data_IF_624793268780
#
_entry.id   IF_624793268780
#
_cell.length_a   1.000
_cell.length_b   1.000
_cell.length_c   1.000
_cell.angle_alpha   90.00
_cell.angle_beta   90.00
_cell.angle_gamma   90.00
#
_symmetry.space_group_name_H-M   'P 1'
#
loop_
_entity.id
_entity.type
_entity.pdbx_description
1 polymer ?
#
# COMPACT_ATOMS: atom_id res chain seq x y z
N UNK A 1 15.38 9.38 12.54
CA UNK A 1 14.75 10.38 11.45
C UNK A 1 15.16 9.66 10.44
N UNK A 2 14.54 9.42 9.24
CA UNK A 2 14.92 8.78 7.88
C UNK A 2 14.23 10.02 6.85
N UNK A 3 15.20 10.89 6.04
CA UNK A 3 14.71 11.72 5.23
C UNK A 3 14.28 11.48 4.00
N UNK A 4 13.64 12.01 3.61
CA UNK A 4 12.63 11.43 2.10
C UNK A 4 12.83 12.11 1.18
N UNK A 5 14.27 12.46 0.89
CA UNK A 5 13.91 13.93 -0.28
C UNK A 5 14.25 13.08 -1.23
N UNK A 6 13.65 12.14 -1.68
CA UNK A 6 13.29 11.72 -3.26
C UNK A 6 11.83 11.82 -3.58
N UNK A 7 10.85 12.21 -2.84
CA UNK A 7 9.70 11.93 -3.07
C UNK A 7 9.34 13.77 -3.74
N UNK A 8 9.99 14.69 -3.43
CA UNK A 8 9.38 16.36 -3.85
C UNK A 8 9.97 16.65 -5.26
N UNK A 9 8.66 15.87 -5.98
CA UNK A 9 8.70 16.66 -7.54
C UNK A 9 8.31 18.02 -7.41
N UNK A 10 9.58 18.55 -8.38
CA UNK A 10 9.33 20.13 -7.99
C UNK A 10 8.30 20.68 -8.24
N UNK A 11 7.64 21.50 -7.56
CA UNK A 11 6.43 22.59 -7.65
C UNK A 11 6.59 23.26 -8.75
N UNK A 12 6.48 22.51 -9.96
CA UNK A 12 5.79 22.82 -11.55
C UNK A 12 5.00 24.28 -11.51
N UNK A 13 5.29 25.32 -10.90
CA UNK A 13 4.17 26.41 -11.68
C UNK A 13 2.45 26.27 -10.55
N UNK A 14 2.68 27.44 -9.62
CA UNK A 14 1.24 27.60 -9.95
C UNK A 14 0.22 28.00 -11.40
N UNK A 15 -0.64 27.31 -10.83
CA UNK A 15 -1.82 27.93 -11.73
C UNK A 15 -2.68 28.80 -10.70
N UNK A 16 -2.75 30.77 -11.51
CA UNK A 16 -3.72 31.29 -10.87
C UNK A 16 -5.21 31.07 -10.94
N UNK A 17 -6.38 30.99 -10.17
CA UNK A 17 -7.70 30.97 -9.48
C UNK A 17 -8.51 30.82 -11.27
N UNK A 18 -8.57 29.67 -11.76
CA UNK A 18 -8.94 29.03 -12.80
C UNK A 18 -10.32 28.62 -12.88
N UNK A 19 -11.14 28.87 -13.18
CA UNK A 19 -12.71 28.36 -13.11
C UNK A 19 -13.31 27.04 -14.41
N UNK A 20 -12.85 25.85 -13.49
CA UNK A 20 -13.03 24.88 -14.08
C UNK A 20 -14.31 24.74 -14.77
N UNK A 21 -14.66 24.53 -16.00
CA UNK A 21 -15.36 23.99 -16.70
C UNK A 21 -15.69 22.08 -16.77
N UNK A 22 -16.57 21.65 -15.76
CA UNK A 22 -16.66 20.24 -16.20
C UNK A 22 -17.78 20.55 -17.91
N UNK A 23 -16.96 19.34 -19.10
CA UNK A 23 -17.58 19.35 -20.10
C UNK A 23 -18.02 18.02 -20.22
N UNK A 24 -19.33 17.33 -19.95
CA UNK A 24 -19.46 15.87 -20.33
C UNK A 24 -19.66 15.56 -21.95
N UNK A 25 -18.52 14.82 -22.66
CA UNK A 25 -18.87 14.37 -23.73
C UNK A 25 -19.37 12.75 -23.74
N UNK A 26 -20.61 12.38 -24.28
CA UNK A 26 -21.06 11.12 -23.88
C UNK A 26 -20.83 10.61 -25.57
N UNK A 27 -20.26 9.69 -26.05
CA UNK A 27 -19.92 9.00 -27.38
C UNK A 27 -21.36 8.26 -27.48
N UNK A 28 -21.97 8.38 -28.63
CA UNK A 28 -23.21 6.64 -28.84
C UNK A 28 -22.48 6.53 -30.23
N UNK A 29 -22.48 4.74 -30.59
CA UNK A 29 -21.88 3.78 -31.27
C UNK A 29 -21.98 5.07 -33.19
N UNK A 30 -23.04 5.81 -33.33
CA UNK A 30 -23.49 6.16 -34.59
C UNK A 30 -23.25 8.10 -34.76
N UNK A 31 -21.66 8.21 -34.47
CA UNK A 31 -20.84 9.07 -34.86
C UNK A 31 -21.83 10.48 -34.87
N UNK A 32 -22.54 11.05 -33.76
CA UNK A 32 -23.58 12.09 -33.79
C UNK A 32 -22.89 12.89 -32.55
N UNK A 33 -22.50 14.41 -32.71
CA UNK A 33 -22.07 15.06 -31.60
C UNK A 33 -23.24 16.41 -31.49
N UNK A 34 -23.79 16.16 -30.29
CA UNK A 34 -25.02 17.73 -29.74
C UNK A 34 -24.06 18.41 -28.63
N UNK A 35 -24.24 19.39 -28.63
CA UNK A 35 -23.73 20.35 -27.73
C UNK A 35 -24.57 21.38 -27.24
N UNK A 36 -25.34 21.03 -25.94
CA UNK A 36 -25.85 22.14 -25.42
C UNK A 36 -25.31 22.91 -24.30
N UNK A 37 -25.76 23.75 -24.50
CA UNK A 37 -25.20 25.17 -23.28
C UNK A 37 -26.23 25.80 -22.23
N UNK A 38 -26.24 24.88 -21.14
CA UNK A 38 -27.61 25.58 -19.77
C UNK A 38 -26.49 26.75 -19.14
N UNK A 39 -27.18 27.82 -19.17
CA UNK A 39 -26.83 28.71 -18.31
C UNK A 39 -28.05 28.81 -17.37
N UNK A 40 -27.35 28.90 -15.90
CA UNK A 40 -28.32 28.52 -14.64
C UNK A 40 -28.60 30.01 -14.11
N UNK A 41 -29.50 30.89 -14.12
CA UNK A 41 -30.44 32.18 -13.61
C UNK A 41 -30.64 31.92 -12.45
N UNK A 42 -29.91 32.33 -11.40
CA UNK A 42 -29.97 32.32 -10.49
C UNK A 42 -31.05 33.36 -9.82
N UNK A 43 -32.43 33.16 -9.42
CA UNK A 43 -33.63 34.46 -9.04
C UNK A 43 -34.58 33.91 -7.83
N UNK A 44 -34.17 34.01 -6.71
CA UNK A 44 -35.61 34.78 -6.13
C UNK A 44 -35.60 33.91 -4.56
N UNK A 45 -34.58 34.53 -3.56
CA UNK A 45 -35.43 34.80 -1.67
C UNK A 45 -36.68 33.97 -1.71
N UNK A 46 -36.31 33.07 -0.61
CA UNK A 46 -37.56 32.25 0.11
C UNK A 46 -36.79 32.22 1.58
N UNK A 47 -37.56 33.39 2.55
CA UNK A 47 -37.42 33.22 3.82
C UNK A 47 -37.24 32.35 4.88
N UNK A 48 -36.48 32.61 5.39
CA UNK A 48 -36.39 31.42 6.91
C UNK A 48 -37.03 30.78 7.70
N UNK A 49 -36.98 29.38 8.30
CA UNK A 49 -37.71 29.14 8.80
C UNK A 49 -36.39 28.32 10.03
N UNK A 50 -36.37 28.84 11.29
CA UNK A 50 -35.86 28.30 12.39
C UNK A 50 -36.57 26.58 12.67
N UNK A 51 -35.60 25.92 12.45
CA UNK A 51 -35.82 24.67 13.24
C UNK A 51 -34.33 23.82 13.75
N UNK A 52 -34.15 24.13 14.78
CA UNK A 52 -33.05 23.04 15.41
C UNK A 52 -31.77 23.39 15.11
N UNK A 53 -30.92 23.87 15.41
CA UNK A 53 -29.29 23.31 15.68
C UNK A 53 -29.35 22.29 16.20
N UNK A 54 -29.31 21.22 15.54
CA UNK A 54 -28.58 19.85 16.12
C UNK A 54 -26.96 20.23 15.65
N UNK A 55 -26.07 20.74 17.12
CA UNK A 55 -24.85 20.86 17.08
C UNK A 55 -24.77 18.99 16.93
N UNK A 56 -24.54 18.64 15.28
CA UNK A 56 -23.62 17.42 15.12
C UNK A 56 -22.33 17.76 15.78
N UNK A 57 -22.08 17.03 17.30
CA UNK A 57 -20.86 16.49 17.55
C UNK A 57 -20.24 15.44 16.75
N UNK A 58 -18.98 15.91 16.17
CA UNK A 58 -18.14 15.67 15.05
C UNK A 58 -17.31 14.71 15.83
N UNK A 59 -17.83 13.57 16.04
CA UNK A 59 -16.98 12.59 16.83
C UNK A 59 -15.57 12.49 16.39
N UNK A 60 -14.03 12.69 16.86
CA UNK A 60 -12.93 12.69 16.61
C UNK A 60 -12.43 11.06 16.58
N UNK A 61 -12.05 10.14 15.34
CA UNK A 61 -11.79 8.88 16.08
C UNK A 61 -13.11 8.10 14.68
N UNK A 62 -12.83 8.45 13.42
CA UNK A 62 -13.35 7.03 12.81
C UNK A 62 -12.50 6.24 11.85
N UNK A 63 -12.69 5.00 12.40
CA UNK A 63 -11.80 4.01 11.89
C UNK A 63 -12.29 4.09 10.85
N UNK A 64 -11.75 3.84 9.22
CA UNK A 64 -12.35 3.40 7.77
C UNK A 64 -12.93 2.28 8.27
N UNK A 65 -14.53 2.14 7.87
CA UNK A 65 -15.06 0.71 7.74
C UNK A 65 -15.42 0.42 6.60
N UNK A 66 -15.08 -0.86 6.01
CA UNK A 66 -15.88 -1.20 4.75
C UNK A 66 -17.48 -1.16 4.62
N UNK A 67 -18.14 -0.21 3.18
CA UNK A 67 -19.08 -0.22 2.78
C UNK A 67 -20.24 -0.95 2.89
N UNK A 68 -19.74 -2.39 2.82
CA UNK A 68 -20.33 -3.66 2.11
C UNK A 68 -20.80 -4.51 3.61
N UNK A 69 -19.94 -4.50 4.53
CA UNK A 69 -20.31 -5.33 5.73
C UNK A 69 -20.10 -4.48 7.32
N UNK A 70 -19.32 -3.34 6.88
CA UNK A 70 -19.29 -2.71 8.55
C UNK A 70 -18.01 -3.02 8.97
N UNK A 71 -17.37 -3.94 8.87
CA UNK A 71 -16.15 -4.49 9.44
C UNK A 71 -15.02 -3.55 9.18
N UNK A 72 -13.83 -3.43 9.96
CA UNK A 72 -12.95 -2.77 9.26
C UNK A 72 -11.96 -3.30 8.27
N UNK A 73 -11.54 -2.22 7.41
CA UNK A 73 -10.85 -3.25 6.30
C UNK A 73 -9.44 -3.19 6.54
N UNK A 74 -9.42 -4.93 5.90
CA UNK A 74 -8.03 -5.65 6.65
C UNK A 74 -6.93 -4.69 5.77
N UNK A 75 -5.99 -4.93 6.78
CA UNK A 75 -4.56 -3.74 6.58
C UNK A 75 -4.83 -2.50 7.05
N UNK A 76 -6.17 -2.16 7.14
CA UNK A 76 -6.41 -0.35 7.68
C UNK A 76 -7.06 -0.59 9.24
N UNK A 77 -7.32 -1.56 9.38
CA UNK A 77 -7.45 -1.94 11.24
C UNK A 77 -6.30 -1.07 11.93
N UNK A 78 -6.49 -0.14 12.73
CA UNK A 78 -5.79 0.59 13.65
C UNK A 78 -4.87 2.28 12.87
N UNK A 79 -5.24 1.81 11.87
CA UNK A 79 -5.26 3.61 10.61
C UNK A 79 -5.68 4.39 11.23
N UNK A 80 -5.88 5.18 12.58
CA UNK A 80 -6.28 6.56 12.78
C UNK A 80 -5.99 7.44 11.75
N UNK A 81 -6.69 8.18 10.92
CA UNK A 81 -6.71 9.22 10.19
C UNK A 81 -6.99 9.87 11.39
N UNK A 82 -5.33 10.71 11.65
CA UNK A 82 -5.81 12.03 12.65
C UNK A 82 -6.29 13.06 12.14
N UNK A 83 -7.59 13.24 12.44
CA UNK A 83 -8.44 14.69 12.37
C UNK A 83 -7.73 15.93 13.44
N UNK A 84 -7.01 16.05 12.08
CA UNK A 84 -5.74 17.73 12.73
C UNK A 84 -6.53 17.92 13.92
N UNK A 85 -5.90 17.65 15.59
CA UNK A 85 -6.25 18.38 16.55
C UNK A 85 -4.48 18.33 17.64
N UNK A 86 -3.38 18.03 17.01
CA UNK A 86 -2.75 17.77 18.09
C UNK A 86 -0.77 18.02 17.88
N UNK A 87 -0.67 17.83 16.53
CA UNK A 87 0.46 18.14 16.25
C UNK A 87 0.88 18.64 14.88
N UNK A 88 1.36 20.52 15.04
CA UNK A 88 0.91 21.54 14.11
C UNK A 88 1.84 21.32 12.87
N UNK A 89 3.01 19.80 13.35
CA UNK A 89 4.19 19.96 12.88
C UNK A 89 4.33 18.78 11.59
N UNK A 90 3.13 17.81 11.80
CA UNK A 90 3.21 16.46 10.66
C UNK A 90 2.02 16.45 9.38
N UNK A 91 2.19 16.14 8.26
CA UNK A 91 1.63 16.24 7.04
C UNK A 91 1.34 14.71 6.72
N UNK A 92 0.07 14.23 7.19
CA UNK A 92 -0.54 12.69 6.04
C UNK A 92 -0.34 13.09 4.91
N UNK A 93 0.40 12.32 4.05
CA UNK A 93 0.05 11.98 3.11
C UNK A 93 -0.15 10.92 2.64
N UNK A 94 -0.76 10.42 1.31
CA UNK A 94 -1.03 9.10 0.80
C UNK A 94 -0.74 9.15 -0.79
N UNK A 95 0.37 8.02 -0.83
CA UNK A 95 1.03 7.41 -1.85
C UNK A 95 0.30 6.24 -2.62
N UNK A 96 0.09 5.81 -3.51
CA UNK A 96 -0.12 4.38 -4.00
C UNK A 96 0.61 4.26 -5.64
N UNK A 97 1.05 2.75 -5.69
CA UNK A 97 1.28 2.12 -7.00
C UNK A 97 0.68 1.02 -7.16
N UNK A 98 -0.14 0.73 -8.01
CA UNK A 98 -0.50 -0.65 -8.48
C UNK A 98 -1.27 -1.29 -7.39
N UNK A 99 -0.69 -2.27 -6.79
CA UNK A 99 -1.44 -2.88 -5.51
C UNK A 99 -1.36 -2.51 -4.32
N UNK A 100 -0.41 -1.26 -3.95
CA UNK A 100 -0.02 -0.46 -2.59
C UNK A 100 -0.41 0.29 -2.50
N UNK A 101 -0.78 0.98 -1.61
CA UNK A 101 -1.43 2.26 -0.75
C UNK A 101 -0.48 2.66 0.37
N UNK A 102 0.45 3.18 0.58
CA UNK A 102 1.24 4.05 1.56
C UNK A 102 0.52 5.62 2.13
N UNK A 103 0.31 5.41 3.60
CA UNK A 103 -0.51 6.20 4.53
C UNK A 103 1.07 6.96 5.40
N UNK A 104 1.61 7.74 5.04
CA UNK A 104 2.54 8.71 6.09
C UNK A 104 2.36 9.46 6.42
N UNK A 105 3.12 9.87 7.63
CA UNK A 105 2.80 11.21 8.16
C UNK A 105 4.78 11.64 8.36
N UNK A 106 4.19 12.60 7.63
CA UNK A 106 5.91 13.38 7.43
C UNK A 106 5.86 14.76 8.20
N UNK A 107 6.72 15.04 8.75
CA UNK A 107 7.65 16.34 9.21
C UNK A 107 7.53 17.53 8.37
N UNK A 108 7.63 18.47 9.10
CA UNK A 108 8.16 19.73 8.13
C UNK A 108 9.11 19.75 7.36
N UNK A 109 10.50 18.26 7.62
CA UNK A 109 11.67 18.67 6.80
C UNK A 109 11.57 17.39 5.58
N UNK A 110 10.27 17.35 5.55
CA UNK A 110 9.70 15.61 4.80
C UNK A 110 10.59 14.28 5.47
N UNK A 111 10.73 14.72 6.90
CA UNK A 111 10.95 13.52 7.79
C UNK A 111 9.82 12.37 8.07
N UNK A 112 9.95 11.12 7.50
CA UNK A 112 9.08 10.21 7.56
C UNK A 112 9.32 9.99 9.21
N UNK A 113 7.96 10.15 9.94
CA UNK A 113 7.68 9.83 11.13
C UNK A 113 6.55 8.89 11.39
N UNK A 114 6.10 8.39 10.33
CA UNK A 114 5.04 7.04 10.30
C UNK A 114 5.14 6.26 9.12
N UNK A 115 4.70 4.99 8.83
CA UNK A 115 3.75 4.37 8.19
C UNK A 115 2.93 3.19 8.05
N UNK A 116 2.03 3.37 7.06
CA UNK A 116 0.92 1.97 6.74
C UNK A 116 1.07 2.20 5.84
N UNK A 117 1.78 0.51 5.47
CA UNK A 117 1.50 -0.08 3.69
C UNK A 117 0.26 -1.10 3.61
N UNK A 118 -0.60 -0.83 3.02
CA UNK A 118 -2.00 -1.71 2.38
C UNK A 118 -1.93 -2.01 0.97
N UNK A 119 -1.83 -3.63 1.10
CA UNK A 119 -1.76 -3.99 0.08
C UNK A 119 -3.90 -4.36 -0.47
N UNK A 120 -3.11 -3.21 -1.78
CA UNK A 120 -5.05 -3.18 -2.41
C UNK A 120 -4.60 -4.33 -3.93
N UNK A 121 -5.30 -5.52 -4.08
CA UNK A 121 -5.62 -6.07 -5.18
C UNK A 121 -6.52 -5.73 -6.04
N UNK A 122 -7.60 -5.94 -5.44
CA UNK A 122 -8.75 -5.54 -6.47
C UNK A 122 -8.80 -3.87 -6.23
N UNK A 123 -9.59 -3.82 -7.68
CA UNK A 123 -9.55 -2.15 -8.24
C UNK A 123 -10.91 -1.48 -7.60
N UNK A 124 -11.91 -1.88 -6.92
CA UNK A 124 -12.90 -1.46 -6.37
C UNK A 124 -12.27 -1.35 -4.75
N UNK A 125 -11.01 -2.07 -4.30
CA UNK A 125 -10.94 -1.89 -2.87
C UNK A 125 -10.09 -0.44 -3.10
N UNK A 126 -9.30 -0.71 -3.76
CA UNK A 126 -8.27 0.80 -4.15
C UNK A 126 -9.14 1.94 -4.35
N UNK A 127 -9.94 1.77 -5.39
CA UNK A 127 -10.66 2.60 -5.50
C UNK A 127 -11.51 3.76 -3.99
N UNK A 128 -12.58 2.70 -3.35
CA UNK A 128 -12.94 3.07 -2.08
C UNK A 128 -11.79 3.71 -1.20
N UNK A 129 -10.79 3.01 -0.99
CA UNK A 129 -9.46 3.20 0.13
C UNK A 129 -9.06 4.85 -0.56
N UNK A 130 -8.91 4.94 -1.80
CA UNK A 130 -8.85 6.18 -2.34
C UNK A 130 -10.16 7.58 -2.29
N UNK A 131 -10.83 7.18 -2.09
CA UNK A 131 -12.27 7.67 -2.18
C UNK A 131 -11.85 8.23 -0.60
N UNK A 132 -12.05 7.44 0.39
CA UNK A 132 -12.01 7.63 1.81
C UNK A 132 -11.15 8.86 2.36
N UNK A 133 -9.55 8.52 2.08
CA UNK A 133 -8.55 9.17 1.68
C UNK A 133 -8.54 10.73 1.40
N UNK A 134 -9.66 10.68 0.24
CA UNK A 134 -9.53 12.06 -0.41
C UNK A 134 -10.31 13.30 0.41
N UNK A 135 -10.86 12.88 1.17
CA UNK A 135 -11.61 13.84 2.49
C UNK A 135 -10.60 14.36 2.90
N UNK A 136 -9.45 14.12 2.92
CA UNK A 136 -8.20 14.47 4.44
C UNK A 136 -6.51 14.89 3.16
N UNK A 137 -6.88 14.47 2.39
CA UNK A 137 -5.88 14.26 1.47
C UNK A 137 -5.55 13.65 0.20
N UNK A 138 -4.81 14.30 -1.20
CA UNK A 138 -5.14 13.75 -2.45
C UNK A 138 -4.04 12.93 -2.97
N UNK A 139 -3.89 11.66 -2.66
CA UNK A 139 -3.75 10.86 -2.88
C UNK A 139 -2.64 10.51 -4.56
N UNK A 140 -1.47 10.12 -4.47
CA UNK A 140 -0.55 10.74 -5.13
C UNK A 140 -0.06 9.08 -5.54
N UNK A 141 -0.10 9.06 -7.39
CA UNK A 141 0.50 8.38 -7.76
C UNK A 141 2.11 8.38 -8.02
N UNK A 142 2.65 6.96 -7.55
CA UNK A 142 4.27 7.32 -7.78
C UNK A 142 4.88 6.21 -9.02
N UNK A 143 6.00 6.16 -9.42
CA UNK A 143 6.35 5.55 -9.90
C UNK A 143 6.72 3.84 -8.97
N UNK A 144 6.84 2.42 -9.75
CA UNK A 144 7.38 1.58 -9.02
C UNK A 144 8.69 1.65 -8.15
N UNK A 145 9.58 2.50 -8.67
CA UNK A 145 11.07 2.77 -7.71
C UNK A 145 10.96 3.58 -6.76
N UNK A 146 9.77 4.85 -7.07
CA UNK A 146 9.66 5.28 -5.74
C UNK A 146 8.74 4.83 -4.51
N UNK A 147 7.68 3.91 -4.66
CA UNK A 147 6.96 3.36 -3.78
C UNK A 147 8.07 1.88 -3.23
N UNK A 148 8.51 1.14 -4.15
CA UNK A 148 9.62 0.21 -3.27
C UNK A 148 10.65 1.11 -2.25
N UNK A 149 11.19 2.35 -2.77
CA UNK A 149 11.85 3.04 -2.38
C UNK A 149 11.10 3.88 -0.67
N UNK A 150 10.14 4.46 -1.00
CA UNK A 150 9.19 4.48 0.25
C UNK A 150 9.30 3.58 1.34
N UNK A 151 9.05 1.96 0.61
CA UNK A 151 8.65 0.91 1.71
C UNK A 151 10.30 0.48 2.41
N UNK A 152 10.99 0.79 1.31
CA UNK A 152 12.41 0.46 2.48
C UNK A 152 13.08 1.68 3.51
N UNK A 153 12.47 2.47 2.88
CA UNK A 153 12.35 3.66 4.15
C UNK A 153 11.60 3.27 5.27
N UNK A 154 10.32 3.09 4.94
CA UNK A 154 9.49 2.30 6.48
C UNK A 154 10.16 1.13 7.24
N UNK A 155 10.80 0.59 6.30
CA UNK A 155 11.27 -0.56 6.99
C UNK A 155 12.55 -0.15 7.98
N UNK A 156 13.38 0.88 7.51
CA UNK A 156 14.18 2.03 7.93
C UNK A 156 13.82 2.57 9.20
N UNK A 157 12.61 3.20 9.14
CA UNK A 157 11.79 3.40 10.53
C UNK A 157 11.19 2.46 11.44
N UNK A 158 10.84 1.55 10.90
CA UNK A 158 10.15 0.58 11.63
C UNK A 158 11.48 -0.03 12.86
N UNK A 159 12.25 -0.49 12.10
CA UNK A 159 13.79 -0.75 12.89
C UNK A 159 14.58 -0.08 13.56
N UNK A 160 14.64 1.54 13.17
CA UNK A 160 15.11 2.56 14.76
C UNK A 160 13.82 2.50 15.30
N UNK A 161 12.52 2.39 14.88
CA UNK A 161 11.55 2.48 16.17
C UNK A 161 11.42 1.59 17.37
N UNK A 162 11.66 0.06 16.66
CA UNK A 162 11.80 -0.87 17.69
C UNK A 162 13.40 -1.17 18.34
N UNK A 163 14.15 -0.44 17.63
CA UNK A 163 15.36 -0.56 18.49
C UNK A 163 15.90 0.94 19.72
N UNK A 164 15.21 1.74 19.82
CA UNK A 164 14.98 2.76 20.53
C UNK A 164 13.77 2.69 21.97
N UNK A 165 12.68 1.62 21.40
CA UNK A 165 12.30 0.79 22.52
C UNK A 165 12.80 -0.08 22.81
N UNK A 166 13.71 0.04 22.80
CA UNK A 166 15.03 -1.48 23.54
C UNK A 166 14.36 -2.16 24.66
N UNK A 167 14.49 -3.40 24.44
CA UNK A 167 13.79 -4.46 25.53
C UNK A 167 12.49 -4.52 26.62
N UNK A 168 11.38 -5.10 25.80
CA UNK A 168 10.71 -5.78 26.72
C UNK A 168 10.96 -7.09 26.04
N UNK A 169 10.87 -7.82 27.02
CA UNK A 169 11.70 -9.27 27.37
C UNK A 169 10.09 -9.65 27.68
N UNK A 170 9.37 -9.37 27.27
CA UNK A 170 8.03 -10.05 27.87
C UNK A 170 7.83 -11.22 26.34
N UNK A 171 8.73 -12.68 27.55
CA UNK A 171 8.60 -13.55 26.84
C UNK A 171 6.95 -13.95 27.63
N UNK A 172 6.20 -13.27 26.47
CA UNK A 172 4.65 -14.09 26.68
C UNK A 172 4.49 -15.53 25.84
N UNK A 173 4.67 -16.37 27.64
CA UNK A 173 4.68 -18.00 27.52
C UNK A 173 3.37 -18.32 26.88
N UNK A 174 3.35 -17.99 25.31
CA UNK A 174 2.08 -18.47 25.28
C UNK A 174 1.32 -19.33 24.43
N UNK A 175 0.93 -20.76 24.98
CA UNK A 175 0.26 -22.10 24.68
C UNK A 175 0.80 -22.28 23.36
N UNK A 176 1.86 -23.56 23.24
CA UNK A 176 1.80 -24.39 22.03
C UNK A 176 1.00 -24.82 20.73
N UNK A 177 -0.18 -24.15 21.08
CA UNK A 177 -1.46 -24.08 20.30
C UNK A 177 -1.24 -23.64 18.70
N UNK A 178 -0.76 -22.37 18.86
CA UNK A 178 -0.88 -21.40 17.87
C UNK A 178 0.20 -21.93 16.78
N UNK A 179 1.46 -22.32 17.42
CA UNK A 179 2.72 -23.01 16.51
C UNK A 179 2.23 -24.53 15.50
N UNK A 180 1.40 -24.82 15.80
CA UNK A 180 0.56 -26.14 15.04
C UNK A 180 -0.30 -25.60 14.14
N UNK A 181 -0.93 -24.84 14.44
CA UNK A 181 -2.16 -24.16 13.12
C UNK A 181 -1.03 -23.27 12.02
N UNK A 182 -0.34 -22.39 12.68
CA UNK A 182 0.57 -21.83 11.87
C UNK A 182 1.39 -22.74 10.96
N UNK A 183 2.13 -23.64 10.96
CA UNK A 183 2.47 -24.65 10.48
C UNK A 183 1.39 -25.26 9.43
N UNK A 184 0.80 -25.56 9.44
CA UNK A 184 -0.97 -25.92 8.72
C UNK A 184 -1.44 -24.97 7.74
N UNK A 185 -1.06 -23.78 7.76
CA UNK A 185 -1.20 -22.90 7.26
C UNK A 185 0.10 -22.61 6.40
N UNK A 186 0.86 -23.34 6.22
CA UNK A 186 2.53 -22.88 5.66
C UNK A 186 3.16 -21.15 6.26
N UNK A 187 3.23 -20.88 7.27
CA UNK A 187 3.43 -19.62 8.01
C UNK A 187 4.53 -20.03 8.83
N UNK A 188 5.85 -19.38 9.03
CA UNK A 188 7.03 -20.14 9.47
C UNK A 188 6.54 -19.62 10.88
N UNK A 189 7.03 -20.85 12.20
CA UNK A 189 6.73 -20.49 13.56
C UNK A 189 7.27 -19.20 14.22
N UNK A 190 6.90 -18.16 14.93
CA UNK A 190 7.18 -17.27 15.20
C UNK A 190 6.98 -16.08 14.44
N UNK A 191 6.84 -15.77 13.12
CA UNK A 191 6.22 -14.99 12.41
C UNK A 191 4.84 -14.72 12.13
N UNK A 192 3.98 -13.69 11.06
CA UNK A 192 3.24 -13.42 10.89
C UNK A 192 2.80 -13.67 8.92
N UNK A 193 4.16 -12.96 8.63
CA UNK A 193 3.98 -12.78 7.24
C UNK A 193 4.90 -13.70 6.57
N UNK A 194 5.84 -14.36 7.22
CA UNK A 194 6.85 -15.49 6.26
C UNK A 194 6.04 -16.75 5.79
N UNK A 195 5.31 -16.56 4.95
CA UNK A 195 4.54 -18.10 4.54
C UNK A 195 3.62 -17.86 3.16
N UNK A 196 2.88 -18.64 2.76
CA UNK A 196 1.81 -18.95 2.15
C UNK A 196 0.49 -17.88 2.14
N UNK A 197 0.76 -16.22 1.95
CA UNK A 197 0.34 -15.27 2.27
C UNK A 197 0.50 -14.60 3.83
N UNK A 198 -0.05 -14.43 4.78
CA UNK A 198 -0.05 -13.83 6.03
C UNK A 198 -0.94 -13.93 6.92
N UNK A 199 -0.94 -13.77 8.18
CA UNK A 199 -1.68 -13.93 9.40
C UNK A 199 -2.07 -12.68 10.33
N UNK A 200 -1.37 -11.65 9.25
CA UNK A 200 -1.16 -10.67 10.23
C UNK A 200 -2.83 -9.20 10.50
N UNK A 201 -2.90 -9.06 11.31
CA UNK A 201 -3.98 -8.20 11.61
C UNK A 201 -3.75 -6.83 10.88
N UNK A 202 -3.05 -6.14 10.88
CA UNK A 202 -2.29 -5.17 10.35
C UNK A 202 -0.97 -4.74 9.67
N UNK A 203 -0.45 -4.00 9.51
CA UNK A 203 0.89 -3.37 8.94
C UNK A 203 1.96 -3.71 9.78
N UNK A 204 1.52 -3.50 11.10
CA UNK A 204 2.40 -2.89 12.37
C UNK A 204 2.53 -4.21 13.26
N UNK A 205 1.34 -5.79 12.82
CA UNK A 205 1.39 -6.98 13.32
C UNK A 205 2.39 -7.28 12.85
N UNK A 206 3.47 -7.29 13.44
CA UNK A 206 4.80 -8.52 13.72
C UNK A 206 4.92 -9.96 14.50
N UNK A 207 5.36 -10.93 14.39
CA UNK A 207 5.55 -12.35 15.59
C UNK A 207 6.77 -11.83 16.07
N UNK A 208 7.15 -12.72 16.91
CA UNK A 208 8.17 -12.96 17.31
C UNK A 208 9.53 -13.11 16.92
N UNK A 209 9.82 -13.57 16.22
CA UNK A 209 11.29 -13.46 14.86
C UNK A 209 10.91 -11.78 14.35
N UNK A 210 10.75 -10.78 14.80
CA UNK A 210 10.46 -9.30 14.27
C UNK A 210 11.21 -9.59 13.15
N UNK A 211 12.59 -9.55 13.22
CA UNK A 211 14.05 -9.21 11.68
C UNK A 211 13.48 -9.82 10.51
N UNK A 212 13.07 -11.23 10.88
CA UNK A 212 12.56 -11.71 9.46
C UNK A 212 11.40 -11.72 8.91
N UNK A 213 10.22 -11.17 10.08
CA UNK A 213 8.69 -10.93 9.53
C UNK A 213 8.79 -9.98 8.79
N UNK A 214 9.61 -8.72 8.92
CA UNK A 214 9.78 -7.65 8.48
C UNK A 214 10.23 -7.94 6.94
N UNK A 215 10.85 -8.57 7.04
CA UNK A 215 11.27 -9.08 5.49
C UNK A 215 10.65 -9.85 4.41
N UNK A 216 9.95 -10.67 5.03
CA UNK A 216 8.31 -11.30 4.94
C UNK A 216 7.32 -10.26 4.32
N UNK A 217 6.90 -9.17 5.35
CA UNK A 217 5.79 -8.08 5.31
C UNK A 217 6.25 -6.80 3.86
N UNK A 218 7.63 -6.93 4.15
CA UNK A 218 8.19 -6.11 3.18
C UNK A 218 7.90 -6.91 1.43
N UNK A 219 8.18 -7.67 1.67
CA UNK A 219 7.59 -8.91 0.34
C UNK A 219 6.58 -8.97 -0.11
N UNK A 220 5.43 -9.86 0.96
CA UNK A 220 4.19 -9.40 0.61
C UNK A 220 3.09 -8.48 -0.15
N UNK A 221 3.96 -7.50 0.91
CA UNK A 221 3.11 -5.61 0.27
C UNK A 221 3.73 -5.29 -1.22
N UNK A 222 4.62 -6.00 -1.46
CA UNK A 222 5.25 -5.71 -2.99
C UNK A 222 3.89 -5.36 -3.79
N UNK A 223 3.78 -4.03 -4.51
CA UNK A 223 2.89 -3.62 -5.51
C UNK A 223 3.26 -3.81 -6.90
N UNK A 224 3.65 -5.29 -7.02
CA UNK A 224 3.81 -6.00 -8.26
C UNK A 224 3.93 -7.31 -8.13
N UNK A 225 2.58 -8.10 -8.14
CA UNK A 225 2.67 -9.84 -7.58
C UNK A 225 1.24 -10.24 -8.65
N UNK A 226 1.37 -11.63 -8.48
CA UNK A 226 0.15 -11.95 -9.58
C UNK A 226 -0.31 -13.50 -8.00
N UNK A 227 -1.53 -13.30 -7.67
CA UNK A 227 -1.57 -14.53 -6.85
C UNK A 227 -1.44 -15.81 -7.45
N UNK A 228 -1.65 -16.92 -6.56
CA UNK A 228 -1.67 -18.35 -7.11
C UNK A 228 -3.11 -18.29 -7.45
N UNK A 229 -3.32 -19.29 -9.14
CA UNK A 229 -3.95 -18.74 -10.22
C UNK A 229 -4.63 -17.96 -10.12
N UNK A 230 -4.00 -17.08 -10.27
CA UNK A 230 -4.83 -15.37 -10.34
C UNK A 230 -4.07 -15.21 -11.83
N UNK A 231 -4.91 -14.73 -13.25
CA UNK A 231 -4.41 -13.67 -13.75
C UNK A 231 -4.16 -11.97 -14.09
N UNK A 232 -3.18 -11.69 -14.34
CA UNK A 232 -2.97 -9.98 -13.98
C UNK A 232 -1.92 -9.54 -15.15
N UNK A 233 -2.12 -8.50 -15.64
CA UNK A 233 -0.70 -8.24 -16.76
C UNK A 233 -0.62 -9.05 -17.82
N UNK A 234 -1.88 -9.39 -18.12
CA UNK A 234 -1.85 -10.47 -19.11
C UNK A 234 -1.28 -11.92 -19.26
N UNK A 235 -0.75 -11.79 -17.72
CA UNK A 235 0.25 -13.30 -16.80
C UNK A 235 -0.70 -13.86 -16.21
N UNK A 236 -0.56 -15.72 -16.72
CA UNK A 236 -1.21 -16.11 -15.46
C UNK A 236 -0.39 -17.14 -15.06
N UNK A 237 -0.46 -16.71 -13.62
CA UNK A 237 0.17 -17.31 -12.66
C UNK A 237 -0.84 -19.03 -12.29
N UNK A 238 -0.28 -20.35 -13.03
CA UNK A 238 -0.54 -21.24 -12.79
C UNK A 238 -0.19 -21.95 -11.72
N UNK A 239 0.98 -21.47 -10.75
CA UNK A 239 1.43 -21.67 -9.51
C UNK A 239 0.66 -21.91 -8.40
N UNK A 240 0.53 -22.75 -7.34
CA UNK A 240 0.35 -22.59 -5.66
C UNK A 240 0.77 -21.37 -5.12
N UNK A 241 1.48 -20.72 -5.39
CA UNK A 241 2.42 -19.75 -4.63
C UNK A 241 2.16 -18.08 -5.33
N UNK A 242 2.67 -17.28 -5.05
CA UNK A 242 2.19 -15.76 -5.28
C UNK A 242 3.57 -15.31 -6.29
N UNK A 243 3.42 -14.79 -7.18
CA UNK A 243 4.85 -14.47 -8.29
C UNK A 243 5.26 -12.96 -7.63
N UNK A 244 5.90 -12.19 -7.63
CA UNK A 244 6.07 -11.03 -6.19
C UNK A 244 7.33 -10.77 -7.86
N UNK A 245 7.46 -8.66 -8.02
CA UNK A 245 8.12 -8.65 -8.59
C UNK A 245 9.93 -8.78 -8.36
N UNK A 246 10.51 -8.63 -9.69
CA UNK A 246 12.07 -9.22 -9.04
C UNK A 246 12.99 -8.17 -8.21
N UNK A 247 12.67 -6.92 -8.15
CA UNK A 247 12.85 -6.43 -7.07
C UNK A 247 12.89 -6.47 -5.60
N UNK A 248 11.43 -6.99 -5.71
CA UNK A 248 11.04 -7.33 -4.27
C UNK A 248 11.49 -8.29 -3.85
N UNK A 249 11.44 -9.37 -5.20
CA UNK A 249 12.49 -10.66 -4.57
C UNK A 249 13.83 -10.71 -4.23
N UNK A 250 14.57 -9.34 -5.22
CA UNK A 250 15.46 -8.75 -4.60
C UNK A 250 15.83 -8.38 -3.16
N UNK A 251 15.00 -7.21 -2.78
CA UNK A 251 15.01 -6.99 -1.67
C UNK A 251 14.85 -8.29 -0.28
N UNK A 252 14.10 -9.06 -0.79
CA UNK A 252 13.91 -10.12 0.22
C UNK A 252 14.95 -10.74 0.33
N UNK A 253 15.48 -10.96 -0.50
CA UNK A 253 17.07 -12.10 -0.73
C UNK A 253 18.26 -11.16 0.36
N UNK A 254 18.32 -9.82 0.07
CA UNK A 254 19.25 -9.35 0.66
C UNK A 254 18.83 -9.14 2.11
N UNK A 255 17.83 -8.49 2.14
CA UNK A 255 16.51 -8.45 3.50
C UNK A 255 17.17 -9.77 4.65
N UNK A 256 16.98 -11.06 4.25
CA UNK A 256 16.89 -11.98 4.80
C UNK A 256 18.54 -12.29 4.96
N UNK A 257 19.71 -12.09 4.00
CA UNK A 257 20.68 -12.23 4.25
C UNK A 257 21.58 -11.51 5.43
N UNK A 258 21.25 -10.39 5.54
CA UNK A 258 21.68 -9.70 6.87
C UNK A 258 20.83 -9.76 8.50
N UNK A 259 19.80 -10.76 8.10
CA UNK A 259 19.38 -10.65 9.54
C UNK A 259 20.08 -12.45 9.95
N UNK A 260 20.54 -12.61 10.65
CA UNK A 260 21.23 -13.61 12.14
C UNK A 260 20.58 -15.18 12.47
N UNK A 261 19.35 -15.22 12.10
CA UNK A 261 17.90 -16.00 12.62
C UNK A 261 18.17 -17.00 11.81
N UNK A 262 18.14 -17.98 12.24
CA UNK A 262 18.04 -19.71 11.76
C UNK A 262 16.42 -19.88 11.12
N UNK A 263 15.14 -18.85 11.21
CA UNK A 263 14.61 -19.24 10.37
C UNK A 263 14.66 -18.13 9.50
N UNK A 264 15.46 -17.49 9.40
CA UNK A 264 15.67 -16.47 7.87
C UNK A 264 16.32 -17.40 6.97
N UNK A 265 17.52 -18.19 7.46
CA UNK A 265 18.15 -19.12 6.56
C UNK A 265 17.58 -20.13 6.13
N UNK A 266 16.38 -20.70 7.01
CA UNK A 266 15.23 -21.68 6.07
C UNK A 266 14.35 -21.15 5.52
N UNK A 267 13.97 -19.99 5.77
CA UNK A 267 13.08 -19.16 4.43
C UNK A 267 13.97 -18.99 2.90
N UNK A 268 14.75 -18.05 3.39
CA UNK A 268 16.11 -18.20 2.00
C UNK A 268 16.26 -18.78 1.36
N UNK A 269 16.69 -20.01 1.80
CA UNK A 269 16.63 -21.77 1.13
C UNK A 269 14.75 -22.08 0.43
N UNK A 270 14.51 -22.33 0.81
CA UNK A 270 12.65 -22.80 0.95
C UNK A 270 12.62 -21.59 -0.66
N UNK A 271 12.47 -20.17 -0.66
CA UNK A 271 11.85 -19.43 -1.62
C UNK A 271 13.02 -19.60 -2.87
N UNK A 272 14.30 -19.36 -3.12
CA UNK A 272 14.93 -19.32 -3.76
C UNK A 272 16.00 -20.58 -3.92
N UNK A 273 16.12 -21.80 -3.16
CA UNK A 273 16.57 -22.97 -3.73
C UNK A 273 16.02 -24.19 -3.96
N UNK A 274 14.76 -24.18 -2.86
CA UNK A 274 13.99 -25.50 -3.41
C UNK A 274 12.81 -24.69 -3.83
N UNK A 275 11.52 -24.15 -4.01
CA UNK A 275 10.40 -23.50 -4.61
C UNK A 275 11.62 -22.97 -5.94
N UNK A 276 12.43 -22.38 -5.93
CA UNK A 276 12.86 -21.53 -7.34
C UNK A 276 11.58 -20.49 -7.56
N UNK A 277 11.19 -19.79 -7.02
CA UNK A 277 9.53 -18.76 -7.49
C UNK A 277 10.00 -18.20 -8.62
N UNK A 278 9.41 -18.32 -9.72
CA UNK A 278 10.09 -16.99 -10.97
C UNK A 278 9.06 -15.65 -10.47
N UNK A 279 10.02 -14.66 -10.84
CA UNK A 279 9.53 -13.36 -10.66
C UNK A 279 8.99 -12.60 -11.41
N UNK A 280 8.48 -11.42 -11.27
CA UNK A 280 7.91 -10.64 -12.91
C UNK A 280 8.67 -9.61 -12.84
N UNK A 281 9.43 -9.24 -14.03
CA UNK A 281 9.89 -8.17 -14.52
C UNK A 281 9.16 -7.67 -15.88
N UNK A 282 9.32 -5.88 -15.39
CA UNK A 282 8.83 -4.95 -16.75
C UNK A 282 10.17 -5.35 -17.48
N UNK A 283 9.33 -5.40 -19.28
CA UNK A 283 10.49 -5.25 -20.88
C UNK A 283 9.74 -3.74 -21.01
N UNK A 284 10.84 -3.15 -20.92
CA UNK A 284 10.87 -1.53 -22.17
C UNK A 284 10.75 -2.60 -23.88
N UNK A 285 9.81 -2.45 -23.89
CA UNK A 285 9.38 -2.62 -25.64
C UNK A 285 10.68 -1.50 -26.56
N UNK A 286 11.55 -1.84 -27.23
CA UNK A 286 12.28 -1.20 -28.14
C UNK A 286 11.42 -0.90 -28.99
N UNK A 287 10.10 -0.30 -28.93
CA UNK A 287 9.04 0.08 -30.51
C UNK A 287 9.41 1.07 -30.42
N UNK A 288 10.05 2.41 -31.37
CA UNK A 288 9.84 3.61 -31.57
C UNK A 288 8.39 4.10 -31.63
N UNK A 289 7.60 3.33 -31.38
CA UNK A 289 5.77 3.93 -31.62
C UNK A 289 5.05 4.38 -29.88
N UNK A 290 5.01 5.67 -30.03
CA UNK A 290 4.85 6.73 -28.69
C UNK A 290 3.15 6.95 -28.62
N UNK A 291 2.64 5.83 -28.65
CA UNK A 291 1.40 5.62 -28.44
C UNK A 291 0.45 4.48 -27.99
N UNK A 292 1.26 2.96 -26.75
CA UNK A 292 0.79 2.99 -25.81
C UNK A 292 1.38 2.44 -25.07
N UNK A 293 1.89 3.31 -23.81
CA UNK A 293 2.76 2.83 -22.56
C UNK A 293 1.98 1.95 -21.90
N UNK A 294 2.21 0.67 -21.99
CA UNK A 294 1.76 -0.91 -21.53
C UNK A 294 3.04 -0.93 -21.53
N UNK A 295 3.56 -0.85 -19.84
CA UNK A 295 4.49 -2.13 -19.73
C UNK A 295 4.71 -3.40 -19.71
N UNK A 296 4.81 -3.84 -20.62
CA UNK A 296 4.89 -5.83 -21.07
C UNK A 296 5.20 -6.35 -20.01
N UNK A 297 4.67 -6.96 -18.99
CA UNK A 297 5.15 -8.05 -18.04
C UNK A 297 5.49 -9.24 -18.80
N UNK A 298 6.82 -10.35 -18.05
CA UNK A 298 7.06 -11.84 -18.04
C UNK A 298 7.49 -12.51 -16.63
N UNK A 299 7.33 -13.82 -17.11
CA UNK A 299 8.02 -14.10 -15.91
C UNK A 299 9.60 -14.44 -15.33
N UNK A 300 10.32 -14.11 -15.01
CA UNK A 300 11.78 -14.27 -14.96
C UNK A 300 11.83 -15.74 -13.82
N UNK A 301 12.80 -16.89 -14.13
CA UNK A 301 13.23 -17.87 -13.53
C UNK A 301 14.19 -17.26 -12.42
N UNK A 302 14.27 -17.84 -11.03
CA UNK A 302 14.70 -17.15 -10.08
C UNK A 302 16.26 -17.53 -10.79
N UNK A 303 16.90 -16.13 -10.17
CA UNK A 303 18.60 -15.55 -10.59
C UNK A 303 19.38 -15.68 -9.60
N UNK A 304 19.04 -15.85 -8.26
CA UNK A 304 19.46 -15.60 -7.15
C UNK A 304 19.71 -16.99 -6.45
N UNK A 305 20.61 -17.59 -5.81
CA UNK A 305 20.88 -18.95 -4.76
C UNK A 305 21.19 -18.56 -3.03
N UNK A 306 20.61 -18.95 -2.37
CA UNK A 306 20.61 -18.62 -1.05
C UNK A 306 21.24 -19.79 -0.11
#
# INVERSE_FOLDING_TARGET
MVNVTLLVIPESGSPQAGIYRCSSVSEYPDGIVSRTDKRIRMEGSQKLKRSSLFLARVQPTASLKNEKDGEDWPGLNGITLRNHAYDTNEITTVYYYDQTVAVVDLGTNNELHNCNLIEVYEQDEANEILRNLSSTTVPQLVSFQQMTKLMQQCELLDKIQHDATGMSNVVSKGSHVGSVLSLLSGILPGTKWCGAGDIAENYHDLGRETQIDRCCRSHDLCPVKIRAQQTRYNLTNYSVYTKSHCACDEALYHCLKATTSPTAQIMGRIYFNVIKVPCIEDVSENTLDYSSIGLERRFIPVKMSY
#
